data_IF_263790321104
#
_entry.id   IF_263790321104
#
_cell.length_a   1.000
_cell.length_b   1.000
_cell.length_c   1.000
_cell.angle_alpha   90.00
_cell.angle_beta   90.00
_cell.angle_gamma   90.00
#
_symmetry.space_group_name_H-M   'P 1'
#
loop_
_entity.id
_entity.type
_entity.pdbx_description
1 polymer ?
#
# COMPACT_ATOMS: atom_id res chain seq x y z
N UNK A 1 1.61 -12.64 17.30
CA UNK A 1 2.55 -12.33 16.75
C UNK A 1 2.99 -11.36 17.23
N UNK A 2 2.03 -10.03 17.12
CA UNK A 2 2.32 -8.70 17.75
C UNK A 2 2.37 -8.94 19.22
N UNK A 3 2.03 -9.92 20.20
CA UNK A 3 1.96 -10.00 21.29
C UNK A 3 3.32 -10.73 21.63
N UNK A 4 4.14 -11.19 21.44
CA UNK A 4 5.79 -11.77 21.61
C UNK A 4 6.75 -10.21 21.42
N UNK A 5 6.57 -9.38 20.49
CA UNK A 5 7.48 -8.67 20.41
C UNK A 5 6.88 -7.27 21.46
N UNK A 6 5.93 -7.46 21.99
CA UNK A 6 5.69 -6.36 22.99
C UNK A 6 6.50 -7.56 24.86
N UNK A 7 6.36 -8.47 24.71
CA UNK A 7 6.95 -9.24 25.34
C UNK A 7 8.41 -8.70 25.88
N UNK A 8 9.20 -9.60 24.50
CA UNK A 8 10.43 -9.11 24.12
C UNK A 8 11.09 -7.73 24.35
N UNK A 9 10.00 -6.61 23.98
CA UNK A 9 10.65 -5.27 24.35
C UNK A 9 10.22 -5.07 25.68
N UNK A 10 9.12 -5.45 26.41
CA UNK A 10 9.22 -5.27 27.87
C UNK A 10 9.83 -6.05 28.65
N UNK A 11 10.11 -7.13 28.43
CA UNK A 11 11.47 -7.87 29.11
C UNK A 11 12.89 -6.90 28.90
N UNK A 12 13.24 -6.49 27.51
CA UNK A 12 14.53 -5.70 27.77
C UNK A 12 14.37 -4.40 28.56
N UNK A 13 13.18 -4.10 28.56
CA UNK A 13 12.73 -2.60 29.01
C UNK A 13 12.98 -3.16 30.79
N UNK A 14 12.59 -4.15 31.49
CA UNK A 14 12.48 -4.47 32.99
C UNK A 14 13.95 -4.69 33.01
N UNK A 15 14.91 -5.59 32.02
CA UNK A 15 16.39 -5.89 32.32
C UNK A 15 17.16 -4.83 32.52
N UNK A 16 16.59 -3.40 31.62
CA UNK A 16 17.35 -2.40 31.64
C UNK A 16 17.08 -1.79 33.10
N UNK A 17 15.93 -1.66 33.42
CA UNK A 17 15.67 -0.83 34.57
C UNK A 17 16.17 -1.62 36.10
N UNK A 18 16.03 -3.15 35.56
CA UNK A 18 16.87 -3.99 37.03
C UNK A 18 18.62 -3.54 36.81
N UNK A 19 19.16 -3.90 36.01
CA UNK A 19 20.40 -3.15 35.94
C UNK A 19 20.73 -1.67 36.56
N UNK A 20 20.04 -0.92 36.44
CA UNK A 20 20.11 0.47 37.02
C UNK A 20 20.04 -0.02 38.36
N UNK A 21 19.06 -0.56 39.19
CA UNK A 21 18.15 -0.61 40.47
C UNK A 21 19.55 -1.29 41.08
N UNK A 22 20.01 -2.66 40.37
CA UNK A 22 20.17 -3.70 41.54
C UNK A 22 22.15 -3.83 40.76
N UNK A 23 22.71 -3.29 39.39
CA UNK A 23 23.78 -3.52 39.43
C UNK A 23 24.67 -4.71 38.51
N UNK A 24 24.97 -4.85 38.38
CA UNK A 24 26.01 -6.68 38.08
C UNK A 24 26.14 -7.41 39.14
N UNK A 25 24.86 -7.14 40.35
CA UNK A 25 24.76 -8.29 41.19
C UNK A 25 24.11 -9.60 40.23
N UNK A 26 24.44 -10.64 40.89
CA UNK A 26 23.88 -12.31 40.59
C UNK A 26 22.51 -12.31 41.03
N UNK A 27 21.50 -12.30 39.64
CA UNK A 27 20.34 -12.35 40.18
C UNK A 27 19.23 -13.17 40.88
N UNK A 28 20.35 -14.08 41.04
CA UNK A 28 20.02 -15.14 42.29
C UNK A 28 19.86 -14.73 43.67
N UNK A 29 20.84 -14.27 43.74
CA UNK A 29 21.22 -14.21 45.41
C UNK A 29 20.43 -13.13 46.36
N UNK A 30 19.80 -11.87 45.56
CA UNK A 30 19.19 -10.86 46.37
C UNK A 30 18.16 -10.48 45.37
N UNK A 31 17.64 -10.98 44.63
CA UNK A 31 15.94 -11.04 43.87
C UNK A 31 15.09 -11.53 45.75
N UNK A 32 14.22 -10.14 45.50
CA UNK A 32 13.67 -10.49 47.52
C UNK A 32 13.27 -11.61 47.41
N UNK A 33 13.38 -12.74 47.81
CA UNK A 33 12.75 -14.13 48.29
C UNK A 33 12.72 -13.58 49.86
N UNK A 34 11.72 -12.80 50.38
CA UNK A 34 11.25 -12.88 51.53
C UNK A 34 11.82 -12.41 52.60
N UNK A 35 12.86 -11.67 52.53
CA UNK A 35 13.63 -11.11 53.82
C UNK A 35 13.92 -9.58 54.04
N UNK A 36 14.02 -9.25 55.40
CA UNK A 36 13.29 -8.24 56.04
C UNK A 36 14.16 -6.70 56.13
N UNK A 37 14.62 -6.55 54.78
CA UNK A 37 15.66 -5.57 54.38
C UNK A 37 15.29 -5.18 53.11
N UNK A 38 14.26 -4.38 52.66
CA UNK A 38 13.48 -4.25 51.98
C UNK A 38 14.70 -2.64 51.10
N UNK A 39 15.86 -2.79 50.40
CA UNK A 39 16.66 -1.77 50.04
C UNK A 39 16.12 -0.88 49.57
N UNK A 40 15.59 0.26 50.55
CA UNK A 40 14.85 1.27 50.58
C UNK A 40 16.31 2.40 49.80
N UNK A 41 16.32 1.94 48.27
CA UNK A 41 16.82 2.64 47.47
C UNK A 41 15.84 4.34 47.46
N UNK A 42 14.81 4.32 47.66
CA UNK A 42 14.51 5.57 48.38
C UNK A 42 15.03 6.45 49.19
N UNK A 43 14.41 5.87 50.21
CA UNK A 43 15.59 6.16 51.57
C UNK A 43 17.01 6.32 51.70
N UNK A 44 17.72 5.60 50.82
CA UNK A 44 19.37 6.12 50.60
C UNK A 44 19.29 7.28 49.60
N UNK A 45 18.34 7.83 48.98
CA UNK A 45 18.64 8.58 47.89
C UNK A 45 18.19 9.78 48.30
N UNK A 46 17.18 9.47 49.77
CA UNK A 46 16.76 10.42 50.08
C UNK A 46 17.65 11.16 51.33
N UNK A 47 18.46 10.43 51.76
CA UNK A 47 19.53 10.74 52.72
C UNK A 47 20.60 11.64 51.86
N UNK A 48 20.85 10.80 50.38
CA UNK A 48 22.08 11.85 49.95
C UNK A 48 21.19 12.81 49.62
N UNK A 49 20.14 13.19 48.74
CA UNK A 49 19.35 14.21 48.50
C UNK A 49 19.29 15.07 49.69
N UNK A 50 18.62 14.76 50.92
CA UNK A 50 18.99 15.44 52.08
C UNK A 50 20.45 16.01 52.54
N UNK A 51 21.27 15.11 52.58
CA UNK A 51 23.02 15.46 52.40
C UNK A 51 23.38 16.87 51.66
N UNK A 52 23.30 15.99 50.39
CA UNK A 52 23.60 17.30 49.66
C UNK A 52 22.73 18.62 49.74
N UNK A 53 21.13 18.68 49.78
CA UNK A 53 20.76 19.57 50.37
C UNK A 53 21.27 20.57 51.48
N UNK A 54 21.61 20.29 52.73
CA UNK A 54 21.93 20.39 53.87
C UNK A 54 23.55 21.13 53.59
N UNK A 55 24.37 20.46 52.51
CA UNK A 55 25.85 20.86 52.18
C UNK A 55 25.68 21.82 51.04
N UNK A 56 24.47 22.10 50.46
CA UNK A 56 24.35 23.32 49.73
C UNK A 56 23.26 24.68 50.11
N UNK A 57 22.75 24.12 51.08
CA UNK A 57 22.42 25.22 52.36
C UNK A 57 23.33 25.92 52.93
N UNK A 58 23.72 27.09 52.09
CA UNK A 58 24.89 28.38 52.67
C UNK A 58 26.04 28.31 51.44
N UNK A 59 25.57 27.78 50.20
CA UNK A 59 26.82 27.91 48.88
C UNK A 59 25.76 28.38 47.98
N UNK A 60 25.56 29.72 48.11
CA UNK A 60 24.50 30.29 46.73
C UNK A 60 25.63 30.38 45.30
N UNK A 61 26.76 29.62 45.22
CA UNK A 61 27.28 29.43 44.22
C UNK A 61 27.19 27.90 43.48
N UNK A 62 26.25 26.84 44.25
CA UNK A 62 25.92 25.43 43.72
C UNK A 62 24.91 25.61 42.96
N UNK A 63 23.89 26.47 43.64
CA UNK A 63 22.48 26.51 43.07
C UNK A 63 22.42 27.16 41.32
N UNK A 64 23.73 28.16 41.21
CA UNK A 64 24.09 28.73 40.06
C UNK A 64 24.90 27.69 39.32
N UNK A 65 25.28 27.05 39.73
CA UNK A 65 26.36 26.01 38.84
C UNK A 65 25.03 24.64 38.23
N UNK A 66 24.27 24.26 39.30
CA UNK A 66 23.26 23.22 38.23
C UNK A 66 22.41 23.85 37.61
N UNK A 67 21.78 25.51 37.61
CA UNK A 67 21.12 25.94 36.78
C UNK A 67 21.59 26.55 35.85
N UNK A 68 23.69 26.47 35.52
CA UNK A 68 24.78 27.14 34.52
C UNK A 68 24.62 25.20 33.89
N UNK A 69 24.03 24.14 34.47
CA UNK A 69 24.66 22.75 34.34
C UNK A 69 23.47 22.67 33.11
N UNK A 70 22.83 22.95 33.61
CA UNK A 70 21.05 22.66 32.80
C UNK A 70 21.16 23.63 31.45
N UNK A 71 21.50 24.46 31.46
CA UNK A 71 21.43 25.71 30.53
C UNK A 71 23.00 25.09 29.39
N UNK A 72 24.29 24.75 30.16
CA UNK A 72 25.34 23.80 29.65
C UNK A 72 24.78 22.65 28.52
N UNK A 73 24.13 21.84 29.43
CA UNK A 73 23.09 20.55 28.65
C UNK A 73 22.50 21.12 27.80
N UNK A 74 21.90 22.31 27.88
CA UNK A 74 21.02 23.00 26.93
C UNK A 74 22.22 23.02 25.70
N UNK A 75 22.73 23.92 25.64
CA UNK A 75 24.07 24.47 24.84
C UNK A 75 25.07 23.31 24.12
N UNK A 76 24.92 22.38 24.60
CA UNK A 76 25.21 21.19 24.12
C UNK A 76 24.61 19.73 23.38
N UNK A 77 23.65 20.20 23.51
CA UNK A 77 22.38 20.30 22.56
C UNK A 77 22.79 20.11 21.05
N UNK A 78 23.16 19.39 20.11
CA UNK A 78 23.50 19.63 19.04
C UNK A 78 22.55 20.14 18.00
N UNK A 79 20.89 19.64 18.29
CA UNK A 79 19.82 20.32 17.41
C UNK A 79 19.88 21.52 18.03
N UNK A 80 20.32 22.35 19.18
CA UNK A 80 20.28 23.80 19.36
C UNK A 80 21.49 24.56 18.68
N UNK A 81 22.63 24.11 18.68
CA UNK A 81 23.53 24.82 18.36
C UNK A 81 23.65 24.70 16.69
N UNK A 82 22.98 23.83 16.04
CA UNK A 82 22.98 23.53 14.69
C UNK A 82 22.11 24.66 14.19
N UNK A 83 20.62 25.60 15.04
CA UNK A 83 19.80 26.61 14.51
C UNK A 83 20.65 27.70 15.06
N UNK A 84 21.85 27.66 15.56
CA UNK A 84 22.02 29.02 16.42
C UNK A 84 24.06 29.43 15.19
N UNK A 85 24.48 28.19 14.66
CA UNK A 85 25.65 28.20 13.66
C UNK A 85 25.54 28.11 12.80
N UNK A 86 24.28 28.16 12.02
CA UNK A 86 23.66 28.32 10.83
C UNK A 86 23.82 30.14 10.13
N UNK A 87 24.85 30.16 10.01
CA UNK A 87 25.29 31.88 9.95
C UNK A 87 24.04 32.42 8.51
N UNK A 88 23.25 33.41 8.59
CA UNK A 88 22.77 34.14 8.38
C UNK A 88 22.86 33.58 6.33
N UNK A 89 24.04 34.03 5.91
CA UNK A 89 24.78 33.72 4.91
C UNK A 89 24.81 32.13 4.57
N UNK A 90 25.18 31.01 5.22
CA UNK A 90 24.77 29.90 5.31
C UNK A 90 23.63 29.48 4.80
N UNK A 91 22.84 30.28 5.19
CA UNK A 91 21.05 29.72 5.14
C UNK A 91 20.80 30.44 3.76
N UNK A 92 21.39 31.78 3.08
CA UNK A 92 21.67 31.81 1.99
C UNK A 92 21.83 30.89 0.95
N UNK A 93 23.00 30.64 1.08
CA UNK A 93 24.14 30.00 0.36
C UNK A 93 23.28 28.43 0.61
N UNK A 94 22.34 27.93 0.95
CA UNK A 94 21.69 26.43 1.71
C UNK A 94 20.30 26.57 0.53
N UNK A 95 19.67 28.04 0.57
CA UNK A 95 18.89 27.97 -0.38
C UNK A 95 18.96 28.29 -1.88
N UNK A 96 19.86 28.57 -1.96
CA UNK A 96 20.72 29.35 -3.30
C UNK A 96 21.02 27.63 -4.13
N UNK A 97 21.67 27.19 -3.73
CA UNK A 97 21.87 25.69 -3.45
C UNK A 97 20.70 24.93 -3.59
N UNK A 98 19.59 24.93 -3.03
CA UNK A 98 18.20 24.40 -3.10
C UNK A 98 17.51 24.72 -3.86
N UNK A 99 17.85 26.08 -4.73
CA UNK A 99 17.09 26.52 -5.58
C UNK A 99 16.27 25.74 -7.14
N UNK A 100 17.19 24.89 -6.99
CA UNK A 100 16.68 23.71 -8.49
C UNK A 100 15.61 22.87 -7.97
N UNK A 101 15.96 22.27 -7.17
CA UNK A 101 15.03 21.41 -6.01
C UNK A 101 13.58 22.02 -5.36
N UNK A 102 13.72 23.28 -5.32
CA UNK A 102 12.47 23.85 -4.98
C UNK A 102 11.60 24.42 -6.03
N UNK A 103 12.24 24.78 -6.69
CA UNK A 103 11.40 25.19 -8.33
C UNK A 103 10.80 23.62 -8.60
N UNK A 104 11.48 22.10 -8.81
CA UNK A 104 11.64 21.52 -9.63
C UNK A 104 9.97 20.73 -8.33
N UNK A 105 10.06 20.78 -7.10
CA UNK A 105 8.79 20.54 -6.06
C UNK A 105 7.77 21.66 -6.54
N UNK A 106 7.47 22.40 -6.54
CA UNK A 106 6.94 23.61 -7.10
C UNK A 106 6.26 23.12 -7.86
N UNK A 107 7.04 22.92 -9.00
CA UNK A 107 6.24 22.30 -10.35
C UNK A 107 5.44 21.28 -10.04
N UNK A 108 6.07 20.09 -9.30
CA UNK A 108 5.80 19.13 -9.53
C UNK A 108 4.25 18.83 -8.23
N UNK A 109 4.38 20.41 -7.36
CA UNK A 109 2.65 20.34 -6.60
C UNK A 109 1.47 21.03 -7.61
N UNK A 110 2.44 21.72 -8.48
CA UNK A 110 1.06 22.55 -8.98
C UNK A 110 0.87 21.87 -10.38
N UNK A 111 1.33 20.88 -10.85
CA UNK A 111 0.97 19.56 -11.66
C UNK A 111 0.45 18.49 -10.84
N UNK A 112 0.34 18.07 -9.55
CA UNK A 112 -0.17 17.37 -8.87
C UNK A 112 -2.11 18.20 -8.65
N UNK A 113 -1.75 19.46 -8.09
CA UNK A 113 -3.19 20.29 -8.18
C UNK A 113 -3.95 20.41 -9.60
N UNK A 114 -3.22 20.04 -10.80
CA UNK A 114 -3.85 20.34 -11.95
C UNK A 114 -4.43 19.00 -11.85
N UNK A 115 -3.99 17.99 -11.59
CA UNK A 115 -4.47 16.65 -11.95
C UNK A 115 -5.35 16.30 -10.76
N UNK A 116 -5.33 16.90 -9.08
CA UNK A 116 -6.36 16.96 -8.51
C UNK A 116 -7.67 17.09 -8.91
N UNK A 117 -7.95 18.05 -9.98
CA UNK A 117 -9.17 18.58 -10.88
C UNK A 117 -9.74 17.45 -11.72
N UNK A 118 -8.40 16.90 -12.12
CA UNK A 118 -9.06 15.92 -12.71
C UNK A 118 -9.76 14.66 -12.34
N UNK A 119 -9.09 14.53 -11.20
CA UNK A 119 -9.44 13.11 -10.85
C UNK A 119 -10.92 13.50 -9.67
N UNK A 120 -11.18 14.35 -9.33
CA UNK A 120 -12.13 14.60 -9.23
C UNK A 120 -13.44 15.01 -9.82
N UNK A 121 -12.99 15.32 -11.48
CA UNK A 121 -13.63 15.23 -12.39
C UNK A 121 -15.43 14.42 -12.37
N UNK A 122 -16.26 15.01 -12.35
CA UNK A 122 -18.15 14.21 -12.17
C UNK A 122 -18.00 12.63 -13.31
N UNK A 123 -16.88 12.91 -14.53
CA UNK A 123 -17.34 11.34 -15.34
C UNK A 123 -16.52 10.44 -14.34
N UNK A 124 -15.79 10.43 -13.81
CA UNK A 124 -15.05 9.60 -13.30
C UNK A 124 -15.86 9.14 -12.07
N UNK A 125 -16.63 10.10 -11.49
CA UNK A 125 -17.43 9.75 -10.00
C UNK A 125 -18.77 9.12 -10.98
N UNK A 126 -19.17 9.25 -12.10
CA UNK A 126 -20.62 8.84 -12.20
C UNK A 126 -19.92 7.79 -13.12
N UNK A 127 -18.98 7.00 -13.50
CA UNK A 127 -18.53 5.20 -13.66
C UNK A 127 -19.52 4.81 -13.11
N UNK A 128 -19.70 4.42 -12.08
CA UNK A 128 -20.52 3.72 -10.83
C UNK A 128 -21.82 3.40 -11.21
N UNK A 129 -22.65 4.97 -11.83
CA UNK A 129 -23.84 4.90 -12.45
C UNK A 129 -24.14 4.19 -14.30
N UNK A 130 -22.98 4.00 -15.09
CA UNK A 130 -23.27 3.63 -15.61
C UNK A 130 -22.30 1.76 -15.83
N UNK A 131 -21.87 1.40 -14.89
CA UNK A 131 -21.50 0.31 -14.31
C UNK A 131 -22.58 -0.75 -14.46
N UNK A 132 -23.82 -0.19 -13.62
CA UNK A 132 -24.67 -0.78 -13.73
C UNK A 132 -25.52 -1.20 -15.06
N UNK A 133 -25.74 0.17 -15.90
CA UNK A 133 -26.45 0.24 -17.23
C UNK A 133 -25.47 -1.14 -17.83
N UNK A 134 -24.20 -0.63 -17.59
CA UNK A 134 -23.05 -1.79 -18.63
C UNK A 134 -23.51 -3.32 -18.69
N UNK A 135 -23.66 -3.78 -17.22
CA UNK A 135 -23.74 -4.95 -16.93
C UNK A 135 -24.96 -5.38 -17.41
N UNK A 136 -26.17 -4.71 -17.40
CA UNK A 136 -27.21 -5.37 -17.65
C UNK A 136 -26.84 -5.49 -19.37
N UNK A 137 -26.68 -3.98 -20.12
CA UNK A 137 -26.41 -4.48 -21.42
C UNK A 137 -25.19 -5.74 -21.98
N UNK A 138 -24.33 -6.10 -21.14
CA UNK A 138 -23.26 -7.20 -21.18
C UNK A 138 -23.98 -8.42 -21.21
N UNK A 139 -24.93 -8.63 -20.18
CA UNK A 139 -25.79 -9.94 -19.74
C UNK A 139 -26.93 -9.57 -21.67
N UNK A 140 -27.55 -8.77 -22.01
CA UNK A 140 -28.17 -8.53 -22.80
C UNK A 140 -27.41 -8.85 -24.31
N UNK A 141 -26.37 -8.70 -24.66
CA UNK A 141 -25.15 -8.82 -25.78
C UNK A 141 -24.82 -10.41 -25.43
N UNK A 142 -24.63 -11.01 -24.47
CA UNK A 142 -24.46 -12.69 -24.15
C UNK A 142 -25.37 -13.18 -24.86
N UNK A 143 -26.68 -12.99 -24.47
CA UNK A 143 -27.59 -13.68 -24.94
C UNK A 143 -28.24 -13.35 -26.42
N UNK A 144 -27.63 -11.93 -27.11
CA UNK A 144 -27.93 -12.37 -28.19
C UNK A 144 -26.97 -13.01 -29.53
N UNK A 145 -25.58 -13.17 -28.25
CA UNK A 145 -24.33 -14.02 -29.47
C UNK A 145 -25.00 -15.53 -29.46
N UNK A 146 -25.68 -15.68 -28.26
CA UNK A 146 -25.78 -17.14 -28.34
C UNK A 146 -27.22 -17.36 -29.13
N UNK A 147 -28.04 -16.78 -29.41
CA UNK A 147 -28.85 -16.55 -30.30
C UNK A 147 -28.28 -16.36 -31.82
N UNK A 148 -27.50 -15.76 -31.68
CA UNK A 148 -27.18 -15.23 -33.52
C UNK A 148 -26.31 -16.85 -33.96
N UNK A 149 -25.60 -17.19 -32.76
CA UNK A 149 -24.64 -18.88 -32.79
C UNK A 149 -25.71 -20.12 -33.29
N UNK A 150 -26.80 -19.77 -32.46
CA UNK A 150 -27.80 -20.71 -33.00
C UNK A 150 -28.73 -20.70 -34.18
N UNK A 151 -28.79 -19.51 -34.49
CA UNK A 151 -29.46 -18.87 -36.01
C UNK A 151 -28.63 -19.48 -37.35
N UNK A 152 -27.00 -19.50 -36.59
CA UNK A 152 -26.10 -19.37 -37.57
C UNK A 152 -25.98 -20.99 -38.29
N UNK A 153 -26.25 -21.53 -37.03
CA UNK A 153 -25.79 -23.12 -37.15
C UNK A 153 -27.21 -23.51 -38.11
N UNK A 154 -28.31 -23.08 -37.32
CA UNK A 154 -29.89 -23.87 -38.27
C UNK A 154 -29.92 -23.19 -39.58
N UNK A 155 -29.37 -21.85 -40.04
CA UNK A 155 -28.90 -21.60 -41.56
C UNK A 155 -28.14 -22.44 -41.75
N UNK A 156 -26.59 -22.97 -41.66
CA UNK A 156 -25.85 -23.16 -42.07
C UNK A 156 -26.79 -25.07 -42.19
N UNK A 157 -27.48 -25.55 -41.51
CA UNK A 157 -27.67 -27.26 -41.66
C UNK A 157 -28.94 -27.06 -42.63
N UNK A 158 -29.54 -26.18 -43.09
CA UNK A 158 -31.10 -25.37 -43.63
C UNK A 158 -30.09 -25.62 -45.12
N UNK A 159 -28.83 -24.73 -45.53
CA UNK A 159 -28.38 -24.19 -46.34
C UNK A 159 -27.60 -25.96 -46.91
N UNK A 160 -27.23 -26.84 -46.34
CA UNK A 160 -26.51 -27.88 -46.47
C UNK A 160 -27.49 -28.47 -47.10
N UNK A 161 -28.61 -28.72 -46.34
CA UNK A 161 -29.91 -29.76 -47.12
C UNK A 161 -30.35 -29.25 -48.44
N UNK A 162 -30.69 -28.28 -48.49
CA UNK A 162 -30.58 -27.78 -49.94
C UNK A 162 -29.87 -27.76 -50.66
N UNK A 163 -28.37 -27.78 -50.43
CA UNK A 163 -27.35 -27.85 -51.45
C UNK A 163 -26.90 -29.80 -51.94
N UNK A 164 -27.73 -30.57 -50.79
CA UNK A 164 -27.84 -31.95 -51.21
C UNK A 164 -29.21 -32.59 -52.17
N UNK A 165 -29.78 -31.57 -51.50
CA UNK A 165 -31.73 -31.49 -52.29
C UNK A 165 -30.96 -31.11 -53.89
N UNK A 166 -30.41 -30.18 -54.04
CA UNK A 166 -29.98 -30.05 -55.53
C UNK A 166 -29.22 -30.65 -56.43
N UNK A 167 -28.03 -31.07 -55.73
CA UNK A 167 -27.08 -32.07 -56.43
C UNK A 167 -27.83 -33.08 -56.59
N UNK A 168 -28.39 -33.91 -55.68
CA UNK A 168 -29.48 -34.90 -55.94
C UNK A 168 -30.36 -34.72 -57.18
N UNK A 169 -30.94 -33.84 -57.24
CA UNK A 169 -32.04 -33.49 -58.37
C UNK A 169 -31.01 -33.42 -59.83
N UNK A 170 -30.10 -32.24 -59.95
CA UNK A 170 -29.08 -32.45 -60.66
C UNK A 170 -28.80 -33.84 -61.25
N UNK A 171 -28.49 -34.83 -60.19
CA UNK A 171 -28.03 -36.53 -60.68
C UNK A 171 -29.43 -36.81 -61.11
N UNK A 172 -30.77 -36.43 -61.16
CA UNK A 172 -31.46 -37.51 -61.23
C UNK A 172 -31.84 -36.72 -62.81
N UNK A 173 -31.79 -34.92 -62.74
CA UNK A 173 -32.34 -34.68 -64.18
C UNK A 173 -31.35 -35.44 -65.46
N UNK A 174 -30.03 -35.64 -64.99
CA UNK A 174 -28.71 -36.09 -66.13
C UNK A 174 -28.99 -37.62 -65.95
N UNK A 175 -29.71 -38.13 -65.13
CA UNK A 175 -30.30 -39.48 -65.53
C UNK A 175 -31.24 -39.68 -66.26
N UNK A 176 -32.45 -39.13 -65.94
CA UNK A 176 -33.39 -38.55 -66.76
C UNK A 176 -33.14 -38.34 -68.43
N UNK A 177 -32.52 -37.40 -68.53
CA UNK A 177 -31.54 -36.77 -69.72
C UNK A 177 -31.15 -38.34 -70.49
N UNK A 178 -30.21 -38.83 -70.16
CA UNK A 178 -30.02 -39.91 -71.13
C UNK A 178 -30.83 -40.88 -71.40
N UNK A 179 -31.58 -41.15 -70.22
CA UNK A 179 -32.93 -41.96 -70.34
C UNK A 179 -33.67 -41.50 -71.39
N UNK A 180 -34.23 -40.51 -71.70
CA UNK A 180 -34.59 -39.51 -72.80
C UNK A 180 -33.80 -40.31 -74.05
N UNK A 181 -32.63 -39.55 -73.84
CA UNK A 181 -31.52 -39.21 -75.36
C UNK A 181 -31.68 -40.85 -75.78
N UNK A 182 -31.51 -41.93 -74.86
CA UNK A 182 -31.64 -43.55 -75.28
C UNK A 182 -32.64 -44.23 -76.49
N UNK A 183 -33.82 -43.45 -75.59
CA UNK A 183 -35.07 -43.70 -76.38
C UNK A 183 -35.79 -43.06 -77.29
N UNK A 184 -34.66 -41.68 -77.66
CA UNK A 184 -34.94 -41.10 -78.84
C UNK A 184 -33.78 -41.95 -79.68
N UNK A 185 -32.78 -42.08 -79.37
CA UNK A 185 -31.84 -43.10 -80.48
C UNK A 185 -32.64 -44.63 -80.63
N UNK A 186 -33.29 -45.41 -79.91
CA UNK A 186 -33.82 -46.13 -80.56
C UNK A 186 -35.19 -46.06 -81.48
N UNK A 187 -35.99 -44.97 -80.46
CA UNK A 187 -37.11 -44.42 -81.85
C UNK A 187 -36.40 -44.20 -83.15
N UNK A 188 -35.44 -43.13 -83.29
CA UNK A 188 -34.85 -43.14 -84.66
C UNK A 188 -34.23 -44.05 -85.81
N UNK A 189 -33.77 -45.20 -85.21
CA UNK A 189 -33.14 -46.50 -85.83
C UNK A 189 -34.07 -47.49 -86.24
N UNK A 190 -36.00 -47.30 -85.62
CA UNK A 190 -36.75 -48.12 -86.49
C UNK A 190 -37.65 -47.17 -87.99
#
# INVERSE_FOLDING_TARGET
MADSEQLDTLEKTIEGLEQIVFGCVEKDAHYPKVSETKVQCIDSLLEINNKISTSVTGKKRIPKAFTKLNELKLSLDPAYTDEMTLSESAKIDTVLAEEEFLREQANRLDTMQQLEEMISSEHIKAVPKFSGKLHELSQVQIKQQDQTALITEEVQQALDSYNTIITLLSKQFAKWDEIVTNAEIAAQKK
#
